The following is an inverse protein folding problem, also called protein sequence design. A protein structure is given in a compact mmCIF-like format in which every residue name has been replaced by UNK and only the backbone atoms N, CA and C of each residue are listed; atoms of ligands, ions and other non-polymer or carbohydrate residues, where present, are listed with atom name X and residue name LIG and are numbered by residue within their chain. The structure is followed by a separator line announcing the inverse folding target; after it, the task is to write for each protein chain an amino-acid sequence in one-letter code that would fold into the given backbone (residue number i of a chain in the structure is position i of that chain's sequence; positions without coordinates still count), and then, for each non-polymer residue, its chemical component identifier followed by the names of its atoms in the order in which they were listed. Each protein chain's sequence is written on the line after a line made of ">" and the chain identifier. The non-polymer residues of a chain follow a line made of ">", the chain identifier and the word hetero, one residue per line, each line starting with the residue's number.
data_IF_156713189529
#
_entry.id   IF_156713189529
#
_cell.length_a   1.000
_cell.length_b   1.000
_cell.length_c   1.000
_cell.angle_alpha   90.00
_cell.angle_beta   90.00
_cell.angle_gamma   90.00
#
_symmetry.space_group_name_H-M   'P 1'
#
loop_
_entity.id
_entity.type
_entity.pdbx_description
1 polymer ?
#
# COMPACT_ATOMS: atom_id res chain seq x y z
N UNK A 1 44.29 28.42 -7.69
CA UNK A 1 42.66 28.10 -6.57
C UNK A 1 41.62 27.60 -7.89
N UNK A 2 41.98 26.83 -8.96
CA UNK A 2 41.44 25.84 -9.88
C UNK A 2 41.30 24.37 -9.84
N UNK A 3 42.67 24.56 -9.12
CA UNK A 3 42.41 22.54 -9.31
C UNK A 3 41.53 21.92 -8.13
N UNK A 4 41.14 22.16 -7.06
CA UNK A 4 40.04 21.69 -6.25
C UNK A 4 38.85 21.64 -6.30
N UNK A 5 38.46 22.31 -7.17
CA UNK A 5 37.29 21.97 -7.96
C UNK A 5 36.79 20.64 -8.71
N UNK A 6 38.07 20.45 -9.54
CA UNK A 6 38.49 18.76 -10.15
C UNK A 6 38.17 18.34 -8.98
N UNK A 7 38.80 17.57 -8.10
CA UNK A 7 39.26 16.79 -7.54
C UNK A 7 38.07 16.37 -6.69
N UNK A 8 36.74 17.11 -6.65
CA UNK A 8 35.93 17.11 -5.51
C UNK A 8 34.88 16.51 -6.79
N UNK A 9 34.79 16.91 -7.91
CA UNK A 9 33.65 16.37 -8.89
C UNK A 9 34.47 15.00 -9.25
N UNK A 10 35.18 14.59 -9.29
CA UNK A 10 36.08 13.30 -9.91
C UNK A 10 35.98 12.73 -8.94
N UNK A 11 36.17 12.63 -7.10
CA UNK A 11 35.70 11.88 -5.98
C UNK A 11 34.05 11.55 -6.22
N UNK A 12 33.37 12.54 -6.14
CA UNK A 12 31.89 12.16 -6.65
C UNK A 12 31.35 10.86 -7.06
N UNK A 13 32.32 10.81 -8.51
CA UNK A 13 31.79 10.18 -9.54
C UNK A 13 32.08 8.96 -9.21
N UNK A 14 33.75 8.51 -8.92
CA UNK A 14 34.20 7.53 -8.35
C UNK A 14 33.66 6.55 -7.64
N UNK A 15 32.84 7.26 -6.49
CA UNK A 15 31.89 6.79 -5.23
C UNK A 15 30.72 6.44 -6.18
N UNK A 16 30.43 6.23 -7.00
CA UNK A 16 28.91 5.93 -7.59
C UNK A 16 29.94 4.16 -8.64
N UNK A 17 30.91 4.77 -9.12
CA UNK A 17 31.42 3.72 -10.20
C UNK A 17 31.76 2.77 -9.78
N UNK A 18 31.91 2.09 -8.38
CA UNK A 18 32.52 1.12 -7.83
C UNK A 18 31.53 0.63 -6.39
N UNK A 19 30.54 1.17 -6.47
CA UNK A 19 29.62 0.17 -5.57
C UNK A 19 28.80 -0.73 -6.56
N UNK A 20 28.84 -1.79 -6.21
CA UNK A 20 28.31 -3.26 -6.54
C UNK A 20 26.58 -3.47 -6.56
N UNK A 21 25.98 -3.27 -7.66
CA UNK A 21 24.68 -3.43 -7.28
C UNK A 21 24.21 -4.44 -6.75
N UNK A 22 24.50 -5.38 -6.54
CA UNK A 22 24.46 -6.52 -5.56
C UNK A 22 23.81 -6.35 -4.21
N UNK A 23 25.20 -5.39 -3.79
CA UNK A 23 25.76 -5.23 -2.41
C UNK A 23 24.33 -4.43 -2.16
N UNK A 24 23.96 -3.14 -2.74
CA UNK A 24 23.17 -2.44 -2.88
C UNK A 24 22.06 -2.98 -2.27
N UNK A 25 21.49 -3.83 -3.49
CA UNK A 25 20.22 -4.71 -3.53
C UNK A 25 19.82 -4.89 -2.00
N UNK A 26 21.17 -5.92 -1.24
CA UNK A 26 21.26 -6.84 -0.12
C UNK A 26 20.61 -5.51 1.27
N UNK A 27 21.42 -4.66 0.84
CA UNK A 27 21.14 -3.13 1.96
C UNK A 27 20.13 -2.94 1.79
N UNK A 28 19.74 -2.84 0.81
CA UNK A 28 17.90 -2.33 0.20
C UNK A 28 17.00 -3.17 1.28
N UNK A 29 16.97 -4.54 0.77
CA UNK A 29 16.30 -6.04 1.36
C UNK A 29 16.16 -5.81 2.53
N UNK A 30 17.53 -5.51 3.37
CA UNK A 30 17.57 -5.39 4.70
C UNK A 30 17.08 -4.64 5.37
N UNK A 31 17.09 -2.99 4.95
CA UNK A 31 16.11 -1.98 5.19
C UNK A 31 14.99 -1.94 5.18
N UNK A 32 14.57 -2.87 4.12
CA UNK A 32 12.99 -3.10 3.80
C UNK A 32 12.44 -4.07 4.82
N UNK A 33 13.37 -5.12 5.38
CA UNK A 33 12.96 -6.22 6.69
C UNK A 33 13.31 -5.44 7.79
N UNK A 34 13.73 -4.00 8.26
CA UNK A 34 13.62 -3.59 9.30
C UNK A 34 12.63 -2.18 9.49
N UNK A 35 11.93 -2.20 8.09
CA UNK A 35 10.77 -1.31 8.06
C UNK A 35 10.93 0.08 7.23
N UNK A 36 12.41 0.77 6.90
CA UNK A 36 13.06 1.39 6.29
C UNK A 36 12.53 1.55 4.69
N UNK A 37 11.16 1.55 4.64
CA UNK A 37 10.78 1.22 3.25
C UNK A 37 11.10 2.71 2.00
N UNK A 38 11.78 3.53 2.88
CA UNK A 38 12.22 4.77 2.05
C UNK A 38 13.76 4.79 1.54
N UNK A 39 14.19 4.05 3.21
CA UNK A 39 15.62 3.87 2.33
C UNK A 39 15.84 2.82 1.51
N UNK A 40 14.87 1.63 2.02
CA UNK A 40 15.22 0.47 0.76
C UNK A 40 14.95 0.99 -1.01
N UNK A 41 14.11 1.74 -0.79
CA UNK A 41 13.65 2.59 -2.53
C UNK A 41 14.95 3.38 -2.64
N UNK A 42 15.68 4.02 -1.63
CA UNK A 42 16.79 4.72 -2.03
C UNK A 42 18.07 3.92 -2.42
N UNK A 43 18.29 2.86 -1.87
CA UNK A 43 18.98 1.94 -2.39
C UNK A 43 18.90 0.93 -3.30
N UNK A 44 17.83 0.46 -3.51
CA UNK A 44 17.30 -0.17 -5.02
C UNK A 44 17.59 0.81 -6.06
N UNK A 45 17.09 1.73 -6.03
CA UNK A 45 17.30 3.07 -7.23
C UNK A 45 19.17 3.34 -7.45
N UNK A 46 20.31 3.15 -6.66
CA UNK A 46 21.28 3.28 -6.05
C UNK A 46 21.43 1.98 -7.12
N UNK A 47 21.20 1.10 -6.77
CA UNK A 47 21.81 -0.29 -7.71
C UNK A 47 21.21 0.03 -9.07
N UNK A 48 20.00 0.77 -9.30
CA UNK A 48 19.79 0.91 -10.97
C UNK A 48 20.48 2.16 -11.65
N UNK A 49 20.96 2.72 -10.53
CA UNK A 49 22.25 4.21 -11.21
C UNK A 49 23.48 3.54 -11.94
N UNK A 50 23.73 2.15 -10.99
CA UNK A 50 24.88 1.30 -11.15
C UNK A 50 24.88 0.82 -12.32
N UNK A 51 23.82 0.16 -12.28
CA UNK A 51 23.10 -1.11 -13.77
C UNK A 51 21.99 -0.26 -13.60
N UNK A 52 21.18 0.56 -14.80
CA UNK A 52 20.15 0.41 -15.44
C UNK A 52 19.18 -0.72 -15.95
N UNK A 53 20.31 -2.06 -16.15
CA UNK A 53 19.20 -3.47 -16.72
C UNK A 53 19.41 -4.20 -15.47
N UNK A 54 20.03 -3.76 -14.20
CA UNK A 54 19.88 -4.97 -13.07
C UNK A 54 18.57 -5.46 -12.42
N UNK A 55 17.97 -6.58 -13.37
CA UNK A 55 16.69 -6.90 -12.66
C UNK A 55 16.35 -7.55 -11.75
N UNK A 56 17.24 -7.78 -10.46
CA UNK A 56 17.14 -8.16 -9.34
C UNK A 56 16.36 -6.91 -8.39
N UNK A 57 16.95 -5.55 -8.55
CA UNK A 57 16.83 -4.31 -8.12
C UNK A 57 15.41 -3.87 -8.93
N UNK A 58 15.25 -4.08 -10.10
CA UNK A 58 13.59 -3.68 -11.09
C UNK A 58 12.38 -4.88 -9.90
N UNK A 59 12.95 -5.94 -9.95
CA UNK A 59 12.00 -6.86 -8.92
C UNK A 59 11.67 -6.58 -7.72
N UNK A 60 12.76 -5.61 -7.02
CA UNK A 60 12.40 -5.44 -5.31
C UNK A 60 11.83 -3.53 -5.87
N UNK A 61 12.04 -3.23 -6.74
CA UNK A 61 11.27 -1.70 -6.79
C UNK A 61 9.61 -1.92 -7.38
N UNK A 62 9.49 -3.32 -8.13
CA UNK A 62 7.97 -3.63 -8.29
C UNK A 62 7.30 -4.30 -7.03
N UNK A 63 8.15 -5.37 -5.99
CA UNK A 63 7.75 -5.79 -4.68
C UNK A 63 7.27 -4.35 -3.97
N UNK A 64 8.19 -3.31 -3.83
CA UNK A 64 8.72 -2.35 -2.97
C UNK A 64 7.23 -1.70 -3.45
N UNK A 65 6.61 -1.12 -4.52
CA UNK A 65 5.79 -0.20 -5.19
C UNK A 65 4.50 -0.99 -4.84
N UNK A 66 4.48 -2.51 -5.10
CA UNK A 66 3.14 -3.50 -4.48
C UNK A 66 2.67 -2.89 -3.05
N UNK A 67 3.24 -3.04 -2.29
CA UNK A 67 3.57 -3.29 -0.57
C UNK A 67 2.92 -1.40 -0.85
N UNK A 68 3.43 -0.53 -1.09
CA UNK A 68 2.89 1.24 -1.30
C UNK A 68 1.73 1.17 -2.07
N UNK A 69 0.94 -0.13 -2.43
CA UNK A 69 -0.18 0.03 -3.34
C UNK A 69 -0.30 1.08 -4.82
N UNK A 70 0.91 0.82 -5.10
CA UNK A 70 1.15 1.46 -6.56
C UNK A 70 1.20 0.54 -7.53
N UNK A 71 0.10 -0.18 -7.86
CA UNK A 71 0.04 -1.39 -8.80
C UNK A 71 0.92 -0.95 -10.42
N UNK A 72 0.92 0.57 -10.71
CA UNK A 72 1.02 0.93 -11.95
C UNK A 72 2.50 1.04 -12.00
N UNK A 73 2.96 1.65 -11.03
CA UNK A 73 4.52 1.46 -11.15
C UNK A 73 5.08 -0.05 -10.54
N UNK A 74 5.08 -0.90 -9.65
CA UNK A 74 4.81 -2.29 -9.42
C UNK A 74 4.79 -2.78 -10.91
N UNK A 75 3.81 -2.91 -11.84
CA UNK A 75 3.88 -3.41 -12.75
C UNK A 75 5.00 -2.43 -14.39
N UNK A 76 5.34 -1.66 -14.03
CA UNK A 76 6.29 -0.81 -15.00
C UNK A 76 7.43 -1.78 -14.80
N UNK A 77 7.83 -1.83 -13.48
CA UNK A 77 9.32 -2.51 -12.99
C UNK A 77 8.93 -3.76 -13.08
N UNK A 78 8.14 -4.63 -13.32
CA UNK A 78 8.13 -5.98 -13.43
C UNK A 78 8.29 -6.34 -14.89
N UNK A 79 7.60 -4.99 -15.66
CA UNK A 79 8.21 -5.73 -17.14
C UNK A 79 9.72 -4.94 -17.40
N UNK A 80 10.27 -3.64 -16.92
CA UNK A 80 11.21 -4.15 -17.56
C UNK A 80 11.90 -4.91 -16.77
N UNK A 81 12.08 -5.42 -15.58
CA UNK A 81 12.81 -6.59 -15.16
C UNK A 81 13.00 -7.64 -16.01
N UNK A 82 11.44 -8.38 -16.62
CA UNK A 82 12.03 -9.16 -17.91
C UNK A 82 12.09 -8.95 -19.43
N UNK A 83 12.24 -7.62 -19.20
CA UNK A 83 13.23 -6.95 -20.54
C UNK A 83 14.40 -7.29 -20.35
N UNK A 84 15.09 -6.87 -18.92
CA UNK A 84 16.67 -7.20 -18.22
C UNK A 84 17.03 -8.66 -18.43
N UNK A 85 15.89 -9.21 -17.89
CA UNK A 85 15.88 -10.88 -17.59
C UNK A 85 15.19 -11.08 -17.40
N UNK A 86 14.82 -12.73 -19.05
CA UNK A 86 13.49 -13.48 -18.86
C UNK A 86 13.10 -14.09 -17.68
N UNK A 87 13.71 -14.49 -17.08
CA UNK A 87 13.72 -15.56 -15.70
C UNK A 87 12.74 -14.66 -14.41
N UNK A 88 12.64 -13.46 -15.37
CA UNK A 88 11.42 -12.53 -14.21
C UNK A 88 10.31 -12.31 -14.42
N UNK A 89 9.78 -13.41 -15.68
CA UNK A 89 8.92 -13.62 -16.37
C UNK A 89 7.61 -13.79 -15.64
N UNK A 90 7.57 -14.41 -14.39
CA UNK A 90 6.61 -15.19 -13.12
C UNK A 90 6.06 -14.24 -12.39
N UNK A 91 7.36 -13.15 -12.24
CA UNK A 91 6.94 -11.99 -11.20
C UNK A 91 5.96 -11.10 -12.59
N UNK A 92 6.18 -11.13 -13.44
CA UNK A 92 5.29 -9.78 -14.29
C UNK A 92 3.71 -10.43 -14.40
N UNK A 93 4.05 -11.88 -15.21
CA UNK A 93 2.82 -12.63 -14.77
C UNK A 93 1.76 -12.04 -13.56
N UNK A 94 2.07 -12.82 -12.50
CA UNK A 94 1.86 -12.56 -10.86
C UNK A 94 1.19 -11.09 -10.69
N UNK A 95 1.74 -9.56 -11.01
CA UNK A 95 1.76 -8.44 -11.29
C UNK A 95 0.01 -8.77 -12.14
N UNK A 96 -0.18 -9.13 -13.11
CA UNK A 96 -0.77 -9.19 -14.20
C UNK A 96 -1.95 -9.60 -14.10
N UNK A 97 -1.81 -10.97 -12.75
CA UNK A 97 -3.27 -11.42 -12.23
C UNK A 97 -3.61 -10.62 -11.23
N UNK A 98 -2.96 -9.31 -10.50
CA UNK A 98 -3.34 -8.53 -10.34
C UNK A 98 -4.21 -7.70 -10.30
N UNK A 99 -3.79 -7.45 -11.57
CA UNK A 99 -4.55 -6.16 -12.31
C UNK A 99 -6.05 -7.09 -12.75
N UNK A 100 -6.14 -8.22 -13.40
CA UNK A 100 -7.42 -8.71 -13.72
C UNK A 100 -8.64 -9.01 -12.51
N UNK A 101 -7.63 -9.40 -11.83
CA UNK A 101 -8.53 -9.57 -10.39
C UNK A 101 -9.37 -8.73 -9.73
N UNK A 102 -8.40 -7.57 -9.73
CA UNK A 102 -8.77 -6.22 -9.57
C UNK A 102 -9.98 -5.75 -10.80
N UNK A 103 -10.10 -5.81 -12.20
CA UNK A 103 -10.70 -6.03 -12.94
C UNK A 103 -12.35 -6.55 -12.91
N UNK A 104 -11.82 -8.14 -12.82
CA UNK A 104 -13.29 -8.93 -12.19
C UNK A 104 -13.59 -8.44 -10.93
N UNK A 105 -13.20 -7.81 -10.02
CA UNK A 105 -13.70 -7.40 -8.58
C UNK A 105 -14.88 -6.34 -9.06
N UNK A 106 -13.85 -5.69 -9.51
CA UNK A 106 -14.45 -4.17 -9.79
C UNK A 106 -15.98 -4.39 -10.44
N UNK A 107 -15.94 -5.26 -11.77
CA UNK A 107 -17.07 -5.52 -12.99
C UNK A 107 -18.17 -5.97 -12.04
N UNK A 108 -17.85 -7.31 -10.92
CA UNK A 108 -18.56 -7.78 -10.19
C UNK A 108 -19.76 -6.57 -9.53
N UNK A 109 -18.81 -5.61 -8.58
CA UNK A 109 -18.96 -4.22 -7.80
C UNK A 109 -19.89 -3.69 -8.41
N UNK A 110 -19.90 -3.18 -9.90
CA UNK A 110 -20.93 -2.95 -11.03
C UNK A 110 -22.15 -3.59 -11.24
N UNK A 111 -22.31 -4.84 -10.76
CA UNK A 111 -23.24 -5.30 -11.06
C UNK A 111 -24.14 -6.29 -9.46
N UNK A 112 -23.81 -5.14 -8.70
CA UNK A 112 -24.29 -5.49 -7.27
C UNK A 112 -23.59 -6.71 -6.86
N UNK A 113 -22.28 -7.88 -7.69
CA UNK A 113 -22.31 -9.14 -6.69
C UNK A 113 -21.12 -8.96 -6.36
N UNK A 114 -21.48 -8.41 -4.78
CA UNK A 114 -20.54 -8.09 -3.70
C UNK A 114 -19.18 -8.98 -3.81
N UNK A 115 -20.19 -10.35 -2.84
CA UNK A 115 -19.84 -11.08 -2.54
C UNK A 115 -18.40 -12.06 -3.75
N UNK A 116 -19.09 -11.73 -4.76
CA UNK A 116 -18.15 -12.39 -6.15
C UNK A 116 -17.05 -11.40 -6.18
N UNK A 117 -16.72 -10.32 -5.50
CA UNK A 117 -15.92 -9.06 -5.99
C UNK A 117 -14.82 -9.21 -4.79
N UNK A 118 -15.42 -9.70 -3.60
CA UNK A 118 -14.55 -9.86 -2.58
C UNK A 118 -14.17 -10.89 -3.20
N UNK A 119 -14.52 -12.20 -3.10
CA UNK A 119 -13.65 -13.41 -3.85
C UNK A 119 -12.51 -13.30 -4.44
N UNK A 120 -12.59 -12.23 -5.88
CA UNK A 120 -12.02 -11.88 -6.25
C UNK A 120 -10.57 -10.89 -5.80
N UNK A 121 -10.92 -10.00 -4.65
CA UNK A 121 -9.80 -9.37 -3.90
C UNK A 121 -9.07 -10.60 -2.85
N UNK A 122 -10.07 -11.27 -2.17
CA UNK A 122 -9.57 -12.67 -1.54
C UNK A 122 -7.79 -13.04 -2.46
N UNK A 123 -8.42 -13.74 -3.60
CA UNK A 123 -7.46 -14.32 -4.58
C UNK A 123 -6.11 -13.59 -4.26
N UNK A 124 -6.23 -12.30 -4.35
CA UNK A 124 -5.31 -11.25 -4.64
C UNK A 124 -4.39 -11.05 -2.91
N UNK A 125 -5.34 -11.27 -1.61
CA UNK A 125 -4.44 -11.29 -0.46
C UNK A 125 -3.62 -12.07 -0.18
N UNK A 126 -4.50 -13.93 -0.57
CA UNK A 126 -3.60 -14.49 -0.25
C UNK A 126 -2.70 -14.85 -1.44
N UNK A 127 -2.84 -14.29 -2.81
CA UNK A 127 -1.41 -14.51 -3.42
C UNK A 127 -0.51 -13.47 -3.03
N UNK A 128 -0.75 -12.10 -2.38
CA UNK A 128 0.09 -10.95 -2.31
C UNK A 128 -0.66 -10.68 -1.11
N UNK A 129 -0.08 -11.34 0.46
CA UNK A 129 -0.79 -10.30 1.42
C UNK A 129 -0.17 -8.63 1.99
N UNK A 130 1.02 -8.56 1.31
CA UNK A 130 1.27 -7.07 1.68
C UNK A 130 0.92 -6.42 0.90
N UNK A 131 -0.11 -6.61 -0.36
CA UNK A 131 -0.85 -5.69 -0.92
C UNK A 131 -1.94 -4.64 -0.41
N UNK A 132 -1.58 -3.82 -0.11
CA UNK A 132 -2.98 -3.18 0.86
C UNK A 132 -4.23 -2.91 0.22
N UNK A 133 -4.10 -2.80 -1.46
CA UNK A 133 -5.09 -2.14 -2.27
C UNK A 133 -6.32 -3.28 -2.25
N UNK A 134 -5.92 -4.45 -2.15
CA UNK A 134 -6.76 -5.54 -2.23
C UNK A 134 -7.59 -5.66 -0.42
N UNK A 135 -7.39 -5.44 0.06
CA UNK A 135 -8.03 -4.41 1.83
C UNK A 135 -9.07 -3.77 1.22
N UNK A 136 -8.42 -2.59 0.63
CA UNK A 136 -9.31 -1.20 0.20
C UNK A 136 -10.25 -1.77 -0.54
N UNK A 137 -9.93 -2.50 -1.67
CA UNK A 137 -10.93 -2.70 -2.56
C UNK A 137 -12.38 -3.57 -1.74
N UNK A 138 -11.69 -4.08 -1.08
CA UNK A 138 -13.11 -5.08 0.14
C UNK A 138 -13.78 -3.89 1.01
N UNK A 139 -12.98 -2.70 1.52
CA UNK A 139 -13.52 -1.67 2.09
C UNK A 139 -14.58 -1.51 1.46
N UNK A 140 -14.14 -0.72 0.46
CA UNK A 140 -15.33 -0.17 -0.91
C UNK A 140 -16.38 -0.54 -1.26
N UNK A 141 -16.20 -2.02 -1.40
CA UNK A 141 -17.10 -3.29 -1.22
C UNK A 141 -18.17 -3.23 -0.32
N UNK A 142 -17.66 -3.22 0.89
CA UNK A 142 -18.47 -3.17 2.18
C UNK A 142 -18.91 -1.95 2.18
N UNK A 143 -18.12 -0.63 1.81
CA UNK A 143 -18.96 0.32 2.12
C UNK A 143 -20.12 0.32 1.13
N UNK A 144 -20.31 -0.07 -0.12
CA UNK A 144 -21.45 -0.08 -1.07
C UNK A 144 -22.77 -0.81 -0.88
N UNK A 145 -22.30 -1.60 -0.12
CA UNK A 145 -23.01 -3.02 0.79
C UNK A 145 -23.69 -1.81 1.93
N UNK A 146 -23.35 -0.40 2.06
CA UNK A 146 -23.93 -0.07 3.51
C UNK A 146 -23.36 -1.15 5.16
N UNK A 147 -22.55 -1.70 4.47
CA UNK A 147 -21.88 -2.27 5.65
C UNK A 147 -20.71 -1.51 6.08
N UNK A 148 -21.29 -0.53 7.18
CA UNK A 148 -20.34 0.39 7.72
C UNK A 148 -19.43 -0.30 8.34
N UNK A 149 -19.32 -0.62 9.14
CA UNK A 149 -18.46 -1.52 10.28
C UNK A 149 -17.33 -2.43 9.50
N UNK A 150 -18.26 -3.73 8.26
CA UNK A 150 -17.11 -4.05 7.36
C UNK A 150 -16.48 -3.41 6.99
N UNK A 151 -16.11 -2.58 6.33
CA UNK A 151 -15.64 -1.39 5.59
C UNK A 151 -14.39 -0.55 6.25
N UNK A 152 -14.86 -0.30 7.50
CA UNK A 152 -13.96 0.55 8.55
C UNK A 152 -12.97 -1.01 9.07
N UNK A 153 -13.54 -1.55 8.96
CA UNK A 153 -12.23 -3.12 9.52
C UNK A 153 -11.37 -3.45 8.18
N UNK A 154 -11.75 -3.17 7.18
CA UNK A 154 -11.01 -3.40 5.34
C UNK A 154 -9.78 -2.16 5.37
N UNK A 155 -10.25 -0.93 5.78
CA UNK A 155 -9.84 0.23 5.34
C UNK A 155 -8.54 -0.29 6.92
N UNK A 156 -9.40 -0.41 7.90
CA UNK A 156 -7.72 -0.17 9.04
C UNK A 156 -7.16 -1.71 8.81
N UNK A 157 -7.45 -2.77 7.98
CA UNK A 157 -6.42 -3.62 7.62
C UNK A 157 -5.45 -3.22 6.48
N UNK A 158 -5.97 -2.97 5.54
CA UNK A 158 -5.18 -1.69 4.68
C UNK A 158 -4.05 -0.86 5.26
N UNK A 159 -4.81 -0.43 5.98
CA UNK A 159 -3.52 0.54 7.13
C UNK A 159 -2.69 -0.61 7.85
N UNK A 160 -2.83 -1.75 8.67
CA UNK A 160 -1.96 -2.29 8.83
C UNK A 160 -0.81 -2.59 8.19
N UNK A 161 -1.38 -2.90 6.62
CA UNK A 161 -0.46 -3.26 6.00
C UNK A 161 0.49 -2.57 5.69
N UNK A 162 0.07 -0.83 5.03
CA UNK A 162 0.95 -0.07 4.86
C UNK A 162 -0.07 1.35 5.27
N UNK A 163 1.02 2.00 6.62
CA UNK A 163 0.42 3.09 7.49
C UNK A 163 0.34 3.89 6.76
N UNK A 164 0.85 4.51 5.70
CA UNK A 164 0.73 5.84 4.79
C UNK A 164 -0.29 5.39 3.34
N UNK A 165 -0.70 3.97 3.38
CA UNK A 165 -2.03 4.31 2.73
C UNK A 165 -3.23 5.02 2.39
N UNK A 166 -2.67 6.10 1.35
CA UNK A 166 -3.73 7.71 1.71
C UNK A 166 -5.27 7.18 1.42
N UNK A 167 -5.67 5.82 -0.08
CA UNK A 167 -6.61 6.18 -0.26
C UNK A 167 -7.62 4.95 1.41
N UNK A 168 -6.76 3.98 2.19
CA UNK A 168 -7.64 3.59 3.16
C UNK A 168 -7.78 4.64 4.16
N UNK A 169 -6.33 5.40 4.88
CA UNK A 169 -7.09 6.40 5.74
C UNK A 169 -8.16 7.63 5.13
N UNK A 170 -8.42 7.57 4.45
CA UNK A 170 -9.36 8.52 3.63
C UNK A 170 -10.93 7.68 3.90
N UNK A 171 -11.14 6.57 3.28
CA UNK A 171 -11.44 5.59 4.00
C UNK A 171 -12.09 5.21 4.75
N UNK A 172 -11.28 5.12 6.15
CA UNK A 172 -11.38 4.96 7.42
C UNK A 172 -12.13 6.20 8.10
N UNK A 173 -11.53 7.58 7.97
CA UNK A 173 -11.85 9.29 8.11
C UNK A 173 -12.82 9.19 7.97
N UNK A 174 -14.00 8.63 6.91
CA UNK A 174 -15.23 8.66 5.60
C UNK A 174 -16.06 7.86 6.68
N UNK A 175 -15.59 6.62 7.44
CA UNK A 175 -16.28 5.68 8.41
C UNK A 175 -16.30 5.87 9.42
N UNK A 176 -15.91 6.34 10.09
CA UNK A 176 -15.20 6.70 11.45
C UNK A 176 -16.08 7.78 11.97
N UNK A 177 -16.68 9.14 10.64
CA UNK A 177 -17.19 10.11 10.95
C UNK A 177 -18.83 9.75 10.79
N UNK A 178 -19.33 8.93 10.03
CA UNK A 178 -20.19 8.12 9.60
C UNK A 178 -20.67 7.58 11.14
N UNK A 179 -19.78 6.64 11.94
CA UNK A 179 -19.85 6.26 13.52
C UNK A 179 -19.90 7.63 14.26
N UNK A 180 -19.06 8.58 14.35
CA UNK A 180 -19.93 9.78 15.61
C UNK A 180 -21.11 10.46 15.20
N UNK A 181 -21.18 10.47 13.60
CA UNK A 181 -22.69 11.39 13.50
C UNK A 181 -23.77 9.96 13.95
N UNK A 182 -23.39 9.33 13.76
CA UNK A 182 -24.90 8.36 14.42
C UNK A 182 -24.60 8.50 15.97
N UNK A 183 -23.74 8.42 16.46
CA UNK A 183 -23.63 8.56 18.12
C UNK A 183 -23.96 9.98 18.29
N UNK A 184 -23.32 10.99 17.77
CA UNK A 184 -24.00 12.42 17.87
C UNK A 184 -25.90 12.11 17.76
N UNK A 185 -26.53 11.87 16.74
CA UNK A 185 -27.76 11.72 16.50
C UNK A 185 -28.54 10.90 17.73
N UNK A 186 -27.66 9.84 18.24
CA UNK A 186 -28.33 8.94 19.26
C UNK A 186 -28.56 10.14 20.71
N UNK A 187 -27.23 10.76 20.92
CA UNK A 187 -26.75 11.44 21.87
C UNK A 187 -28.22 12.81 21.81
N UNK A 188 -28.57 13.18 21.08
CA UNK A 188 -29.62 14.29 20.63
C UNK A 188 -31.21 13.50 21.23
N UNK A 189 -30.95 12.34 21.21
CA UNK A 189 -32.56 11.77 20.94
C UNK A 189 -32.37 11.37 22.41
N UNK A 190 -31.62 10.83 23.66
CA UNK A 190 -31.27 10.86 24.55
C UNK A 190 -30.96 9.40 24.86
N UNK A 191 -30.59 8.53 23.64
CA UNK A 191 -29.94 7.32 23.70
C UNK A 191 -28.82 7.45 23.99
N UNK A 192 -28.18 7.35 24.88
CA UNK A 192 -27.18 7.46 25.90
C UNK A 192 -26.37 6.51 25.23
N UNK A 193 -26.81 5.02 25.81
CA UNK A 193 -26.21 3.97 25.38
C UNK A 193 -26.12 3.88 24.28
N UNK A 194 -26.84 3.86 23.04
CA UNK A 194 -26.18 3.92 21.86
C UNK A 194 -25.74 4.46 21.06
N UNK A 195 -25.50 6.33 21.85
CA UNK A 195 -24.24 7.03 21.27
C UNK A 195 -22.91 6.39 21.93
N UNK A 196 -22.61 6.15 22.94
CA UNK A 196 -21.51 5.72 23.44
C UNK A 196 -21.22 4.36 22.88
N UNK A 197 -22.31 3.57 22.27
CA UNK A 197 -21.52 2.23 21.41
C UNK A 197 -21.35 3.10 20.13
N UNK A 198 -21.68 3.98 19.57
CA UNK A 198 -21.36 4.32 18.36
C UNK A 198 -19.69 5.22 18.57
N UNK A 199 -19.49 6.07 19.78
CA UNK A 199 -18.10 6.51 19.71
C UNK A 199 -17.09 5.75 20.07
N UNK A 200 -17.56 4.56 20.35
CA UNK A 200 -16.37 3.70 21.14
C UNK A 200 -16.22 2.90 19.53
N UNK A 201 -17.32 2.50 18.69
CA UNK A 201 -17.06 1.54 17.49
C UNK A 201 -16.24 2.47 16.60
N UNK A 202 -16.18 4.25 16.42
CA UNK A 202 -15.07 5.13 15.67
C UNK A 202 -13.52 4.93 16.66
N UNK A 203 -13.64 4.56 17.48
CA UNK A 203 -12.38 4.63 18.50
C UNK A 203 -11.64 3.09 18.21
N UNK A 204 -12.62 1.99 18.56
CA UNK A 204 -12.01 0.52 17.45
C UNK A 204 -11.29 0.61 16.31
N UNK A 205 -11.87 1.03 15.29
CA UNK A 205 -11.15 1.39 14.04
C UNK A 205 -10.33 2.30 14.28
N UNK A 206 -10.48 2.88 14.70
CA UNK A 206 -8.92 4.24 14.49
C UNK A 206 -9.25 4.68 15.61
N UNK A 207 -7.86 4.57 16.70
CA UNK A 207 -7.57 5.02 18.08
C UNK A 207 -7.21 6.50 17.69
N UNK A 208 -6.72 7.17 16.78
CA UNK A 208 -6.13 7.97 16.67
C UNK A 208 -7.73 9.30 16.61
N UNK A 209 -8.88 8.82 16.48
CA UNK A 209 -9.80 9.62 16.16
C UNK A 209 -10.38 10.20 17.71
N UNK A 210 -9.73 11.14 17.31
CA UNK A 210 -10.13 12.28 18.96
C UNK A 210 -10.93 12.86 18.71
N UNK A 211 -12.50 12.85 18.01
CA UNK A 211 -13.41 13.06 17.75
C UNK A 211 -14.24 12.87 18.66
N UNK A 212 -14.03 11.27 18.50
CA UNK A 212 -14.81 10.86 19.28
C UNK A 212 -14.52 10.56 21.06
N UNK A 213 -13.35 10.75 21.39
CA UNK A 213 -13.18 11.13 22.99
C UNK A 213 -13.51 12.20 23.89
N UNK A 214 -14.05 13.26 22.88
CA UNK A 214 -14.72 14.22 23.47
C UNK A 214 -16.06 14.25 23.25
N UNK A 215 -16.79 12.99 23.73
CA UNK A 215 -18.25 12.55 23.07
C UNK A 215 -18.24 11.83 24.46
N UNK A 216 -17.29 10.64 24.56
CA UNK A 216 -17.68 9.70 25.61
C UNK A 216 -17.57 10.17 26.74
#
# INVERSE_FOLDING_TARGET
>A
MFFSRYITILLLSTLVFGQDPEALLNEGESMLSSGDVSGAESLFNSALKVDPSFAPALKALSKLNLHKGDLKKANEYSIQAVQADEDFRDWSEKIGKITEHIQNGNRNVQQSLFEEAIKEYDKISQAHPYFPDAEFYKGLTRFRQKDIEGAARHFSNALKIYSEHKKARKGLDNVTKQFLNAGNKSYKRGDLGKATSYYEKALEFDPEFYLAYFQL
#
